data_IF_498308000875
#
_entry.id   IF_498308000875
#
_cell.length_a   1.000
_cell.length_b   1.000
_cell.length_c   1.000
_cell.angle_alpha   90.00
_cell.angle_beta   90.00
_cell.angle_gamma   90.00
#
_symmetry.space_group_name_H-M   'P 1'
#
loop_
_entity.id
_entity.type
_entity.pdbx_description
1 polymer ?
#
# COMPACT_ATOMS: atom_id res chain seq x y z
N UNK A 1 -9.29 3.15 -21.77
CA UNK A 1 -7.97 2.62 -20.59
C UNK A 1 -8.74 2.67 -19.24
N UNK A 2 -9.46 2.02 -18.62
CA UNK A 2 -9.97 2.03 -17.49
C UNK A 2 -9.66 2.29 -16.37
N UNK A 3 -9.07 3.60 -16.08
CA UNK A 3 -8.43 4.28 -14.88
C UNK A 3 -9.54 4.01 -13.69
N UNK A 4 -10.97 3.75 -14.23
CA UNK A 4 -11.76 3.28 -13.03
C UNK A 4 -10.95 2.34 -11.46
N UNK A 5 -10.27 1.12 -11.98
CA UNK A 5 -9.84 0.31 -11.31
C UNK A 5 -8.93 0.61 -10.46
N UNK A 6 -7.84 1.41 -11.07
CA UNK A 6 -6.29 2.01 -10.26
C UNK A 6 -6.81 2.99 -9.47
N UNK A 7 -8.16 4.15 -9.83
CA UNK A 7 -8.30 4.79 -8.95
C UNK A 7 -9.13 4.23 -7.72
N UNK A 8 -9.80 3.25 -7.89
CA UNK A 8 -10.83 2.70 -6.85
C UNK A 8 -10.00 1.99 -5.99
N UNK A 9 -8.75 1.40 -6.55
CA UNK A 9 -7.84 0.48 -5.47
C UNK A 9 -6.74 1.68 -4.80
N UNK A 10 -6.65 2.89 -5.49
CA UNK A 10 -5.75 3.79 -4.78
C UNK A 10 -7.16 4.48 -3.65
N UNK A 11 -7.82 4.96 -4.06
CA UNK A 11 -8.95 5.62 -3.01
C UNK A 11 -8.80 4.11 -1.81
N UNK A 12 -8.97 2.83 -2.09
CA UNK A 12 -9.36 2.09 -1.04
C UNK A 12 -7.95 2.61 -0.05
N UNK A 13 -6.38 2.00 -0.95
CA UNK A 13 -5.71 1.61 -0.02
C UNK A 13 -5.26 3.31 0.66
N UNK A 14 -5.76 4.49 0.08
CA UNK A 14 -5.75 5.15 0.96
C UNK A 14 -6.56 5.44 1.87
N UNK A 15 -7.31 4.82 2.33
CA UNK A 15 -8.82 5.16 3.19
C UNK A 15 -7.85 4.27 4.38
N UNK A 16 -6.91 2.85 3.91
CA UNK A 16 -6.70 1.96 5.16
C UNK A 16 -5.17 2.49 5.65
N UNK A 17 -4.24 3.22 4.98
CA UNK A 17 -3.22 4.13 5.41
C UNK A 17 -3.85 5.30 6.49
N UNK A 18 -4.72 5.70 6.28
CA UNK A 18 -5.50 7.04 7.15
C UNK A 18 -5.95 6.03 8.42
N UNK A 19 -6.53 4.97 8.56
CA UNK A 19 -6.53 4.29 9.25
C UNK A 19 -5.71 3.68 10.32
N UNK A 20 -4.69 3.27 9.30
CA UNK A 20 -3.60 2.86 10.10
C UNK A 20 -2.48 3.65 10.73
N UNK A 21 -2.64 5.35 10.06
CA UNK A 21 -2.14 6.21 10.72
C UNK A 21 -2.92 6.89 12.07
N UNK A 22 -3.92 6.59 12.12
CA UNK A 22 -5.34 6.89 13.43
C UNK A 22 -4.87 5.87 14.47
N UNK A 23 -4.59 5.17 14.31
CA UNK A 23 -4.41 3.98 14.81
C UNK A 23 -2.67 4.07 15.99
N UNK A 24 -3.18 4.67 17.54
CA UNK A 24 -2.14 4.79 18.25
C UNK A 24 -1.25 3.54 18.59
N UNK A 25 -1.99 2.50 18.42
CA UNK A 25 -1.35 1.20 18.76
C UNK A 25 -0.85 0.86 17.65
N UNK A 26 -0.56 1.15 16.62
CA UNK A 26 0.17 1.13 15.57
C UNK A 26 1.38 1.42 15.21
N UNK A 27 2.49 0.39 15.16
CA UNK A 27 3.72 0.17 15.19
C UNK A 27 4.60 1.52 14.01
N UNK A 28 5.53 2.11 14.04
CA UNK A 28 6.24 2.83 13.61
C UNK A 28 6.69 2.70 12.40
N UNK A 29 6.54 0.95 11.83
CA UNK A 29 6.37 0.41 10.24
C UNK A 29 5.51 0.45 10.12
N UNK A 30 4.26 0.23 10.48
CA UNK A 30 2.85 0.24 9.99
C UNK A 30 2.39 1.89 9.68
N UNK A 31 3.25 3.08 10.64
CA UNK A 31 2.94 3.92 10.19
C UNK A 31 3.75 4.56 8.66
N UNK A 32 4.54 4.31 8.95
CA UNK A 32 5.99 4.48 7.70
C UNK A 32 5.24 3.61 6.46
N UNK A 33 4.72 2.36 6.14
CA UNK A 33 3.90 2.00 5.39
C UNK A 33 2.53 2.48 5.30
N UNK A 34 1.81 2.91 5.72
CA UNK A 34 0.76 4.03 5.45
C UNK A 34 1.13 5.02 5.04
N UNK A 35 2.16 6.37 5.63
CA UNK A 35 2.72 7.77 5.38
C UNK A 35 3.21 7.30 3.85
N UNK A 36 3.52 6.27 3.52
CA UNK A 36 4.17 6.05 2.35
C UNK A 36 3.13 6.02 0.94
N UNK A 37 2.01 4.85 1.19
CA UNK A 37 0.86 4.49 0.34
C UNK A 37 0.48 6.08 0.57
N UNK A 38 -0.27 6.57 1.10
CA UNK A 38 -0.45 7.93 0.88
C UNK A 38 -0.06 9.37 0.27
N UNK A 39 1.43 9.34 0.53
CA UNK A 39 2.56 9.89 -0.19
C UNK A 39 2.39 9.41 -1.71
N UNK A 40 1.89 8.34 -1.91
CA UNK A 40 2.12 7.45 -3.24
C UNK A 40 0.60 7.71 -4.10
N UNK A 41 -0.33 8.25 -3.57
CA UNK A 41 -1.54 8.42 -4.01
C UNK A 41 -1.34 9.77 -4.14
N UNK A 42 -0.85 10.76 -3.86
CA UNK A 42 -0.55 11.89 -4.78
C UNK A 42 0.56 12.25 -5.39
N UNK A 43 1.43 11.38 -6.06
CA UNK A 43 2.42 11.53 -6.37
C UNK A 43 2.63 10.64 -7.37
N UNK A 44 2.94 10.81 -8.80
CA UNK A 44 3.11 9.64 -9.84
C UNK A 44 4.34 8.24 -9.27
N UNK A 45 4.90 8.73 -8.35
CA UNK A 45 6.18 7.99 -7.91
C UNK A 45 5.93 6.64 -7.67
N UNK A 46 6.78 6.05 -8.02
CA UNK A 46 6.78 4.41 -8.17
C UNK A 46 7.04 4.04 -7.05
N UNK A 47 5.86 2.96 -6.35
CA UNK A 47 6.64 2.49 -4.87
C UNK A 47 7.56 1.84 -4.68
N UNK A 48 8.54 2.25 -3.93
CA UNK A 48 10.35 2.16 -4.10
C UNK A 48 10.20 0.63 -3.69
N UNK A 49 10.75 -0.49 -3.82
CA UNK A 49 11.20 -1.44 -3.45
C UNK A 49 10.97 -1.61 -2.11
N UNK A 50 11.91 -0.37 -1.18
CA UNK A 50 11.77 -0.73 0.23
C UNK A 50 10.67 -0.68 0.39
N UNK A 51 9.44 0.24 0.16
CA UNK A 51 8.00 0.39 0.81
C UNK A 51 7.51 -1.42 0.45
N UNK A 52 7.26 -1.60 -0.43
CA UNK A 52 7.30 -3.27 -1.08
C UNK A 52 7.61 -4.18 -0.06
N UNK A 53 9.00 -4.10 0.20
CA UNK A 53 9.76 -5.11 1.23
C UNK A 53 9.15 -5.05 2.90
N UNK A 54 8.83 -3.62 2.79
CA UNK A 54 8.44 -3.40 4.27
C UNK A 54 6.42 -3.90 4.57
N UNK A 55 5.53 -3.70 3.46
CA UNK A 55 4.84 -4.27 3.32
C UNK A 55 4.42 -5.98 3.07
N UNK A 56 5.66 -6.71 2.53
CA UNK A 56 5.59 -8.43 2.73
C UNK A 56 6.25 -8.34 4.59
N UNK A 57 6.66 -7.69 4.76
CA UNK A 57 7.25 -7.78 6.20
C UNK A 57 6.42 -7.80 7.28
N UNK A 58 5.15 -6.61 7.03
CA UNK A 58 4.09 -6.75 7.60
C UNK A 58 2.89 -7.57 7.80
N UNK A 59 3.32 -7.10 6.06
CA UNK A 59 1.74 -9.14 6.13
C UNK A 59 1.88 -10.05 6.37
N UNK A 60 3.38 -10.77 6.85
CA UNK A 60 3.86 -11.76 7.45
C UNK A 60 3.75 -11.54 8.47
N UNK A 61 3.55 -10.42 9.48
CA UNK A 61 3.86 -10.03 10.87
C UNK A 61 2.59 -10.94 11.39
N UNK A 62 2.51 -11.57 12.60
CA UNK A 62 1.42 -12.03 13.14
C UNK A 62 0.88 -10.61 14.35
N UNK A 63 1.61 -9.17 14.84
CA UNK A 63 1.01 -8.23 15.20
C UNK A 63 0.96 -7.04 14.73
N UNK A 64 0.93 -7.48 13.14
CA UNK A 64 0.07 -6.35 12.40
C UNK A 64 -1.42 -6.41 12.52
N UNK A 65 -1.51 -5.43 12.19
CA UNK A 65 -3.72 -5.06 12.51
C UNK A 65 -3.83 -5.60 11.27
N UNK A 66 -5.42 -6.51 11.16
CA UNK A 66 -5.98 -6.50 10.29
C UNK A 66 -5.74 -5.73 8.94
N UNK A 67 -5.87 -4.27 9.20
CA UNK A 67 -6.09 -3.16 8.60
C UNK A 67 -4.82 -2.75 7.60
N UNK A 68 -3.87 -3.14 8.47
CA UNK A 68 -2.51 -2.95 7.67
C UNK A 68 -2.17 -4.17 7.20
N UNK A 69 -2.53 -5.15 7.31
CA UNK A 69 -2.34 -6.43 6.16
C UNK A 69 -2.79 -6.23 4.75
N UNK A 70 -4.21 -5.75 5.08
CA UNK A 70 -5.15 -5.78 3.97
C UNK A 70 -4.33 -4.11 2.78
N UNK A 71 -3.91 -3.36 3.85
CA UNK A 71 -2.92 -2.60 3.28
C UNK A 71 -1.39 -2.70 2.16
N UNK A 72 -1.27 -3.16 3.06
CA UNK A 72 0.22 -4.40 2.76
C UNK A 72 0.14 -5.27 1.16
N UNK A 73 -1.06 -5.86 1.33
CA UNK A 73 -1.33 -6.79 0.34
C UNK A 73 -1.87 -5.96 -0.91
N UNK A 74 -2.49 -4.74 -0.63
CA UNK A 74 -3.27 -3.90 -1.78
C UNK A 74 -1.51 -3.26 -2.55
N UNK A 75 -0.70 -2.93 -1.58
CA UNK A 75 0.52 -2.05 -2.01
C UNK A 75 1.32 -2.88 -2.65
N UNK A 76 1.53 -4.15 -1.88
CA UNK A 76 2.40 -5.21 -3.06
C UNK A 76 1.81 -5.40 -4.35
N UNK A 77 -0.15 -5.88 -4.50
CA UNK A 77 -0.44 -5.79 -5.51
C UNK A 77 -0.04 -4.59 -6.54
N UNK A 78 -0.05 -3.47 -6.59
CA UNK A 78 -0.19 -2.34 -6.74
C UNK A 78 1.47 -2.44 -7.29
N UNK A 79 2.51 -2.44 -6.18
CA UNK A 79 4.34 -2.32 -6.52
C UNK A 79 3.92 -3.61 -8.10
N UNK A 80 3.62 -4.50 -7.64
CA UNK A 80 3.28 -5.80 -8.64
C UNK A 80 2.98 -5.01 -10.05
N UNK A 81 1.63 -4.45 -10.22
CA UNK A 81 0.75 -4.08 -11.39
C UNK A 81 1.90 -2.93 -12.03
N UNK A 82 2.98 -1.95 -10.63
CA UNK A 82 3.73 -1.21 -11.07
C UNK A 82 4.99 -1.63 -11.66
N UNK A 83 5.41 -2.76 -11.44
CA UNK A 83 6.54 -3.59 -12.15
C UNK A 83 6.19 -4.04 -13.46
N UNK A 84 4.74 -4.19 -13.68
CA UNK A 84 4.63 -5.07 -15.24
C UNK A 84 4.21 -3.82 -16.13
N UNK A 85 5.09 -3.75 -16.72
CA UNK A 85 4.54 -2.51 -17.99
C UNK A 85 4.29 -3.08 -19.56
N UNK A 86 3.51 -4.22 -19.09
CA UNK A 86 3.23 -5.23 -19.80
C UNK A 86 2.36 -6.25 -19.92
N UNK A 87 1.03 -6.01 -19.97
CA UNK A 87 -0.27 -6.71 -20.03
C UNK A 87 -0.98 -5.69 -20.58
N UNK A 88 -0.67 -5.41 -22.43
CA UNK A 88 -1.63 -5.03 -23.16
C UNK A 88 -1.47 -6.49 -24.10
N UNK A 89 -2.35 -7.62 -24.28
CA UNK A 89 -2.28 -8.15 -25.33
C UNK A 89 -3.90 -8.76 -24.66
#
# INVERSE_FOLDING_TARGET
MNTENLKETSDRIARLATLVLQRTEATHQEKELAGSALAQHHTAKQTSRAIGSLAARLLGDHTASYETKELAGCVLTQVRRLQEPGSAA
#
